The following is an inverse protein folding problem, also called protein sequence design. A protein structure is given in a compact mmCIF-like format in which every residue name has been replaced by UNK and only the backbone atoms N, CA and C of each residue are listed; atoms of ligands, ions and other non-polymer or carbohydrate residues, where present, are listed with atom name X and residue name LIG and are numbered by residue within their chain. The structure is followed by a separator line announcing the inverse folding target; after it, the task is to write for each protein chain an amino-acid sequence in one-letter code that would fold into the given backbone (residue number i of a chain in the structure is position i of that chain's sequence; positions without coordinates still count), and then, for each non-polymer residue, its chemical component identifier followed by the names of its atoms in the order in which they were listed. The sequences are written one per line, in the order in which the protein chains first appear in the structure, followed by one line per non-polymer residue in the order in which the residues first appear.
data_IF_768174857588
#
_entry.id   IF_768174857588
#
_cell.length_a   1.000
_cell.length_b   1.000
_cell.length_c   1.000
_cell.angle_alpha   90.00
_cell.angle_beta   90.00
_cell.angle_gamma   90.00
#
_symmetry.space_group_name_H-M   'P 1'
#
loop_
_entity.id
_entity.type
_entity.pdbx_description
1 polymer ?
#
# COMPACT_ATOMS: atom_id res chain seq x y z
N UNK A 1 -12.34 -9.32 1.19
CA UNK A 1 -11.92 -10.24 1.71
C UNK A 1 -10.29 -10.70 1.45
N UNK A 2 -10.31 -11.88 2.50
CA UNK A 2 -8.44 -12.30 2.29
C UNK A 2 -8.49 -13.25 1.05
N UNK A 3 -6.89 -12.96 0.91
CA UNK A 3 -6.39 -13.64 -0.39
C UNK A 3 -6.86 -14.53 -0.64
N UNK A 4 -6.90 -15.59 0.21
CA UNK A 4 -7.09 -17.05 0.06
C UNK A 4 -8.72 -17.37 0.20
N UNK A 5 -9.51 -16.69 0.68
CA UNK A 5 -10.99 -16.86 0.09
C UNK A 5 -11.38 -16.14 -1.49
N UNK A 6 -10.89 -15.64 -1.86
CA UNK A 6 -10.92 -15.14 -3.15
C UNK A 6 -10.11 -16.19 -4.00
N UNK A 7 -9.12 -16.99 -3.76
CA UNK A 7 -8.81 -18.60 -4.42
C UNK A 7 -9.70 -19.89 -4.58
N UNK A 8 -9.91 -19.64 -3.47
CA UNK A 8 -11.04 -21.25 -2.90
C UNK A 8 -12.53 -20.41 -3.70
N UNK A 9 -13.00 -19.12 -3.75
CA UNK A 9 -14.03 -18.51 -4.36
C UNK A 9 -14.08 -18.94 -6.29
N UNK A 10 -12.91 -18.54 -6.45
CA UNK A 10 -12.21 -18.97 -7.98
C UNK A 10 -12.41 -20.45 -8.34
N UNK A 11 -12.28 -21.09 -7.62
CA UNK A 11 -11.95 -22.73 -7.78
C UNK A 11 -13.58 -23.08 -7.88
N UNK A 12 -14.44 -22.70 -7.03
CA UNK A 12 -15.67 -22.83 -6.65
C UNK A 12 -16.54 -22.18 -7.83
N UNK A 13 -16.43 -21.33 -8.57
CA UNK A 13 -17.59 -20.97 -9.26
C UNK A 13 -16.66 -21.30 -10.86
N UNK A 14 -15.11 -21.70 -11.38
CA UNK A 14 -14.77 -22.27 -12.20
C UNK A 14 -14.46 -23.53 -12.82
N UNK A 15 -14.40 -24.23 -10.97
CA UNK A 15 -13.70 -25.67 -11.54
C UNK A 15 -12.03 -25.93 -11.53
N UNK A 16 -11.69 -24.93 -12.07
CA UNK A 16 -10.33 -24.64 -12.27
C UNK A 16 -9.52 -23.91 -11.02
N UNK A 17 -8.11 -24.48 -10.43
CA UNK A 17 -7.71 -24.04 -9.80
C UNK A 17 -6.94 -22.48 -10.11
N UNK A 18 -7.13 -21.76 -8.64
CA UNK A 18 -6.53 -20.26 -9.20
C UNK A 18 -5.68 -19.95 -9.90
N UNK A 19 -4.37 -21.05 -9.05
CA UNK A 19 -3.30 -21.54 -9.88
C UNK A 19 -3.03 -21.64 -11.08
N UNK A 20 -3.61 -22.68 -11.20
CA UNK A 20 -3.90 -22.53 -13.13
C UNK A 20 -4.20 -21.93 -14.16
N UNK A 21 -5.21 -21.19 -13.76
CA UNK A 21 -5.75 -19.36 -14.32
C UNK A 21 -4.30 -18.82 -14.50
N UNK A 22 -4.01 -18.41 -13.13
CA UNK A 22 -2.87 -17.24 -13.26
C UNK A 22 -1.73 -17.96 -13.91
N UNK A 23 -1.55 -19.34 -14.30
CA UNK A 23 -0.62 -19.87 -14.90
C UNK A 23 -0.51 -19.39 -16.38
N UNK A 24 -2.18 -19.67 -17.03
CA UNK A 24 -2.30 -19.46 -18.48
C UNK A 24 -2.58 -17.80 -18.83
N UNK A 25 -2.99 -17.07 -17.90
CA UNK A 25 -2.34 -15.62 -17.89
C UNK A 25 -1.10 -15.06 -18.54
N UNK A 26 -0.36 -15.43 -17.44
CA UNK A 26 1.70 -15.74 -17.42
C UNK A 26 1.93 -16.23 -18.67
N UNK A 27 1.43 -17.18 -19.17
CA UNK A 27 1.83 -17.71 -20.32
C UNK A 27 1.21 -17.31 -21.79
N UNK A 28 0.55 -16.42 -21.88
CA UNK A 28 0.30 -15.53 -23.26
C UNK A 28 0.90 -14.56 -23.50
N UNK A 29 1.34 -14.17 -24.62
CA UNK A 29 2.03 -13.59 -25.36
C UNK A 29 2.14 -11.86 -24.76
N UNK A 30 3.03 -11.73 -24.06
CA UNK A 30 3.01 -10.52 -23.60
C UNK A 30 2.68 -10.41 -21.78
N UNK A 31 2.33 -11.96 -20.97
CA UNK A 31 2.34 -11.86 -20.11
C UNK A 31 3.50 -11.41 -19.38
N UNK A 32 3.29 -12.05 -17.83
CA UNK A 32 4.56 -11.99 -16.92
C UNK A 32 4.13 -12.25 -15.48
N UNK A 33 4.93 -12.54 -14.69
CA UNK A 33 4.26 -13.24 -13.41
C UNK A 33 3.47 -12.71 -12.49
N UNK A 34 2.86 -11.21 -13.17
CA UNK A 34 2.08 -9.78 -12.53
C UNK A 34 0.83 -10.11 -13.42
N UNK A 35 0.67 -10.81 -14.31
CA UNK A 35 -0.76 -10.69 -15.05
C UNK A 35 -0.53 -10.96 -16.35
N UNK A 36 -1.59 -11.21 -17.46
CA UNK A 36 -1.35 -11.14 -18.96
C UNK A 36 -0.89 -9.75 -19.85
N UNK A 37 -0.83 -9.68 -20.51
CA UNK A 37 -0.18 -8.26 -21.59
C UNK A 37 -1.06 -7.60 -21.31
N UNK A 38 -0.78 -6.31 -21.92
CA UNK A 38 -1.23 -5.04 -22.17
C UNK A 38 -2.53 -5.50 -22.55
N UNK A 39 -4.09 -4.34 -22.46
CA UNK A 39 -4.93 -5.03 -22.98
C UNK A 39 -4.82 -3.58 -24.37
N UNK A 40 -4.72 -2.22 -24.49
CA UNK A 40 -4.16 -1.22 -25.18
C UNK A 40 -2.64 -0.71 -25.32
N UNK A 41 -2.22 -1.39 -26.79
CA UNK A 41 -1.02 -1.09 -26.66
C UNK A 41 -0.25 0.45 -26.74
N UNK A 42 -1.16 1.21 -27.08
CA UNK A 42 -0.70 2.66 -27.18
C UNK A 42 -0.90 3.44 -25.52
N UNK A 43 -1.02 2.85 -24.52
CA UNK A 43 -1.02 3.29 -23.66
C UNK A 43 0.30 3.56 -23.08
N UNK A 44 0.14 5.19 -22.38
CA UNK A 44 1.08 5.58 -21.87
C UNK A 44 0.90 6.16 -20.22
N UNK A 45 1.76 6.32 -19.74
CA UNK A 45 1.82 6.70 -18.04
C UNK A 45 2.52 8.07 -18.03
N UNK A 46 1.91 9.06 -17.71
CA UNK A 46 2.72 10.50 -17.48
C UNK A 46 2.49 9.99 -15.73
N UNK A 47 3.39 10.04 -15.35
CA UNK A 47 3.71 9.87 -13.57
C UNK A 47 4.50 11.18 -12.93
N UNK A 48 3.40 11.98 -12.74
CA UNK A 48 4.29 13.20 -11.45
C UNK A 48 4.57 12.92 -10.26
N UNK A 49 6.19 13.11 -10.34
CA UNK A 49 6.63 12.99 -9.04
C UNK A 49 7.06 13.95 -8.11
N UNK A 50 7.42 13.88 -6.89
CA UNK A 50 7.56 15.18 -5.99
C UNK A 50 8.77 14.24 -5.82
N UNK A 51 9.83 15.75 -4.79
CA UNK A 51 10.32 15.01 -3.98
C UNK A 51 9.79 14.46 -2.29
N UNK A 52 10.29 13.58 -1.94
CA UNK A 52 9.37 12.79 -0.46
C UNK A 52 9.06 13.62 0.25
N UNK A 53 10.35 14.37 1.22
CA UNK A 53 10.07 15.55 1.74
C UNK A 53 9.40 16.85 1.83
N UNK A 54 9.47 17.34 0.37
CA UNK A 54 8.83 18.49 -0.25
C UNK A 54 7.27 17.88 -0.23
N UNK A 55 7.03 16.59 -0.83
CA UNK A 55 5.39 16.23 -0.56
C UNK A 55 4.87 16.22 0.76
N UNK A 56 5.60 15.09 2.15
CA UNK A 56 5.50 15.38 3.25
C UNK A 56 4.62 16.87 3.87
N UNK A 57 5.50 17.49 3.86
CA UNK A 57 5.05 19.00 4.59
C UNK A 57 4.06 19.41 3.00
N UNK A 58 4.04 19.38 2.10
CA UNK A 58 2.31 19.43 1.26
C UNK A 58 1.18 19.19 1.92
N UNK A 59 1.51 17.39 2.07
CA UNK A 59 0.20 16.73 2.24
C UNK A 59 -0.38 17.28 4.14
N UNK A 60 0.77 17.63 4.99
CA UNK A 60 0.12 17.90 5.88
C UNK A 60 -0.39 19.09 6.22
N UNK A 61 0.21 20.19 5.38
CA UNK A 61 -0.44 21.45 4.96
C UNK A 61 -1.93 21.28 4.71
N UNK A 62 -2.07 20.32 3.35
CA UNK A 62 -3.06 20.04 2.89
C UNK A 62 -4.43 19.82 4.29
N UNK A 63 -3.70 18.55 4.89
CA UNK A 63 -4.63 18.51 6.33
C UNK A 63 -5.10 19.52 6.98
N UNK A 64 -3.99 20.11 7.17
CA UNK A 64 -4.69 21.73 7.73
C UNK A 64 -5.61 22.76 7.24
N UNK A 65 -5.78 22.99 5.80
CA UNK A 65 -6.27 23.43 4.98
C UNK A 65 -7.77 22.61 4.71
N UNK A 66 -7.54 21.41 4.84
CA UNK A 66 -9.22 20.57 4.62
C UNK A 66 -9.86 20.60 6.03
N UNK A 67 -8.98 20.78 7.08
CA UNK A 67 -9.98 21.18 8.34
C UNK A 67 -10.26 22.33 8.96
N UNK A 68 -9.59 23.44 7.89
CA UNK A 68 -10.17 24.46 8.33
C UNK A 68 -11.36 24.73 7.00
N UNK A 69 -11.26 24.38 5.88
CA UNK A 69 -12.63 24.09 5.28
C UNK A 69 -13.70 23.50 5.84
N UNK A 70 -13.61 22.82 6.92
CA UNK A 70 -15.15 21.82 7.55
C UNK A 70 -14.86 20.47 7.36
N UNK A 71 -13.66 19.92 7.00
CA UNK A 71 -13.37 18.22 7.20
C UNK A 71 -14.28 17.38 8.07
N UNK A 72 -14.51 18.23 9.70
CA UNK A 72 -14.95 17.99 10.65
C UNK A 72 -16.17 17.79 10.61
N UNK A 73 -16.84 19.04 10.17
CA UNK A 73 -18.65 19.02 9.54
C UNK A 73 -18.84 17.61 8.49
N UNK A 74 -18.58 17.68 7.49
CA UNK A 74 -18.79 16.75 6.68
C UNK A 74 -18.39 15.39 6.96
N UNK A 75 -17.43 15.24 7.71
CA UNK A 75 -17.53 13.86 8.74
C UNK A 75 -18.45 13.36 9.65
N UNK A 76 -19.23 15.02 10.49
CA UNK A 76 -20.57 14.86 11.57
C UNK A 76 -21.32 14.37 10.67
N UNK A 77 -21.80 14.91 9.93
CA UNK A 77 -23.07 14.73 8.82
C UNK A 77 -23.07 13.00 8.13
N UNK A 78 -21.87 13.14 7.56
CA UNK A 78 -21.47 11.84 7.32
C UNK A 78 -22.12 10.69 8.03
N UNK A 79 -21.39 11.02 9.31
CA UNK A 79 -21.88 10.02 10.08
C UNK A 79 -23.51 10.06 10.74
N UNK A 80 -24.14 11.20 11.20
CA UNK A 80 -25.58 11.41 11.33
C UNK A 80 -26.31 10.78 10.66
N UNK A 81 -26.22 10.41 9.20
CA UNK A 81 -26.61 10.74 8.21
C UNK A 81 -26.59 8.97 7.88
N UNK A 82 -25.43 8.33 7.63
CA UNK A 82 -25.21 7.11 7.52
C UNK A 82 -26.19 6.22 8.64
N UNK A 83 -25.82 6.55 10.18
CA UNK A 83 -26.62 6.20 11.36
C UNK A 83 -28.06 6.13 11.16
N UNK A 84 -28.63 7.74 10.92
CA UNK A 84 -30.25 7.46 10.07
C UNK A 84 -30.56 6.74 9.25
N UNK A 85 -29.93 6.21 8.37
CA UNK A 85 -30.36 5.70 7.10
C UNK A 85 -30.23 3.93 7.77
N UNK A 86 -29.08 3.54 8.24
CA UNK A 86 -28.75 2.56 8.94
C UNK A 86 -29.55 1.92 9.92
N UNK A 87 -30.42 2.89 10.58
CA UNK A 87 -31.19 2.59 11.95
C UNK A 87 -32.53 2.19 11.12
N UNK A 88 -32.86 3.17 10.26
CA UNK A 88 -33.91 2.50 9.23
C UNK A 88 -34.15 1.60 8.79
N UNK A 89 -33.21 0.76 8.37
CA UNK A 89 -32.64 -0.45 7.72
C UNK A 89 -32.44 -1.85 8.22
N UNK A 90 -32.75 -1.48 10.00
CA UNK A 90 -32.19 -2.07 11.17
C UNK A 90 -31.04 -3.17 11.04
N UNK A 91 -29.98 -2.50 10.39
CA UNK A 91 -28.67 -2.63 10.32
C UNK A 91 -27.43 -2.88 10.90
N UNK A 92 -26.64 -3.90 11.59
CA UNK A 92 -25.59 -3.22 12.23
C UNK A 92 -24.63 -2.16 11.51
N UNK A 93 -24.19 -1.46 12.22
CA UNK A 93 -22.57 -0.45 12.03
C UNK A 93 -21.33 -1.30 11.64
N UNK A 94 -21.23 -1.74 10.70
CA UNK A 94 -20.09 -1.74 9.70
C UNK A 94 -18.95 -1.06 8.99
N UNK A 95 -18.23 -0.30 9.53
CA UNK A 95 -17.20 1.06 9.56
C UNK A 95 -15.78 0.58 9.04
N UNK A 96 -15.85 -1.06 8.68
CA UNK A 96 -14.84 -2.75 7.94
C UNK A 96 -14.65 -2.57 6.66
N UNK A 97 -15.74 -1.84 5.68
CA UNK A 97 -16.21 -1.89 4.67
C UNK A 97 -16.44 -0.76 3.68
N UNK A 98 -16.45 -0.56 2.86
CA UNK A 98 -17.20 0.81 1.43
C UNK A 98 -16.18 2.03 2.02
N UNK A 99 -17.03 3.06 1.19
CA UNK A 99 -16.33 4.29 1.93
C UNK A 99 -15.50 4.62 3.60
N UNK A 100 -16.37 3.94 4.71
CA UNK A 100 -15.52 3.84 5.75
C UNK A 100 -13.89 3.36 5.76
N UNK A 101 -13.24 2.90 4.82
CA UNK A 101 -12.06 2.38 4.84
C UNK A 101 -11.37 3.74 3.80
N UNK A 102 -11.76 4.57 3.68
CA UNK A 102 -10.97 5.98 3.34
C UNK A 102 -10.41 6.83 4.32
N UNK A 103 -9.34 7.23 4.26
CA UNK A 103 -8.76 7.75 5.31
C UNK A 103 -9.51 9.33 5.65
N UNK A 104 -9.67 9.77 6.67
CA UNK A 104 -10.25 10.93 7.38
C UNK A 104 -11.09 10.29 8.42
N UNK A 105 -11.82 8.88 8.20
CA UNK A 105 -13.26 8.95 9.31
C UNK A 105 -12.87 8.19 10.15
N UNK A 106 -11.46 7.17 10.21
CA UNK A 106 -11.64 6.19 10.81
C UNK A 106 -10.85 7.12 12.23
N UNK A 107 -9.29 7.84 11.39
CA UNK A 107 -8.65 8.56 12.28
C UNK A 107 -9.50 9.68 13.31
N UNK A 108 -10.95 10.01 12.95
CA UNK A 108 -11.62 11.11 13.86
C UNK A 108 -12.54 10.38 14.96
N UNK A 109 -13.25 8.60 14.45
CA UNK A 109 -13.78 8.01 14.67
C UNK A 109 -14.50 8.15 16.31
N UNK A 110 -13.14 7.75 17.20
CA UNK A 110 -13.07 7.84 18.31
C UNK A 110 -13.57 9.48 19.01
N UNK A 111 -13.23 10.77 18.21
CA UNK A 111 -13.72 12.32 18.36
C UNK A 111 -15.27 12.12 18.00
N UNK A 112 -15.65 11.34 16.97
CA UNK A 112 -17.36 11.65 16.10
C UNK A 112 -18.20 11.03 17.11
N UNK A 113 -17.92 9.81 18.01
CA UNK A 113 -18.92 9.03 18.42
C UNK A 113 -19.51 9.65 19.98
N UNK A 114 -18.41 10.74 20.11
CA UNK A 114 -18.85 11.46 21.52
C UNK A 114 -19.76 12.89 21.94
N UNK A 115 -20.87 12.71 22.23
CA UNK A 115 -21.65 13.51 22.75
C UNK A 115 -20.92 15.50 22.72
N UNK A 116 -22.04 16.08 22.07
CA UNK A 116 -21.31 17.61 22.23
C UNK A 116 -20.24 17.85 23.33
N UNK A 117 -21.02 17.92 24.41
CA UNK A 117 -20.41 18.08 26.02
C UNK A 117 -19.05 17.33 26.10
N UNK A 118 -19.32 16.21 25.66
CA UNK A 118 -17.63 15.67 25.98
C UNK A 118 -16.53 16.24 24.86
N UNK A 119 -17.24 16.40 23.48
CA UNK A 119 -16.01 16.83 22.61
C UNK A 119 -15.32 18.19 22.86
N UNK A 120 -16.21 19.07 23.88
CA UNK A 120 -15.10 20.24 24.61
C UNK A 120 -14.33 20.43 25.89
N UNK A 121 -14.54 18.77 26.30
CA UNK A 121 -13.66 18.48 27.35
C UNK A 121 -12.63 18.34 27.01
N UNK A 122 -11.49 18.47 27.99
CA UNK A 122 -10.38 17.72 27.43
C UNK A 122 -9.45 16.82 26.88
N UNK A 123 -10.57 15.78 27.16
CA UNK A 123 -10.16 14.31 26.79
C UNK A 123 -10.65 14.39 24.95
N UNK A 124 -12.00 15.37 24.94
CA UNK A 124 -12.66 15.67 23.24
C UNK A 124 -11.40 16.17 22.56
N UNK A 125 -11.09 17.14 23.37
CA UNK A 125 -9.96 17.85 22.29
C UNK A 125 -8.31 17.09 22.11
N UNK A 126 -7.90 16.09 23.35
CA UNK A 126 -7.08 15.20 22.87
C UNK A 126 -7.73 13.95 21.85
N UNK A 127 -8.59 13.78 21.69
CA UNK A 127 -9.18 12.76 20.91
C UNK A 127 -8.86 13.55 19.54
N UNK A 128 -9.56 14.70 19.50
CA UNK A 128 -9.10 15.49 17.95
C UNK A 128 -8.25 15.52 17.83
N UNK A 129 -6.75 16.14 18.30
CA UNK A 129 -5.42 16.41 17.85
C UNK A 129 -4.89 15.11 17.55
N UNK A 130 -5.09 13.97 18.61
CA UNK A 130 -5.01 12.54 18.15
C UNK A 130 -5.30 12.50 16.68
N UNK A 131 -6.91 12.60 16.44
CA UNK A 131 -7.34 12.23 14.49
C UNK A 131 -6.40 12.82 13.98
N UNK A 132 -5.97 14.53 13.84
CA UNK A 132 -5.24 15.22 12.84
C UNK A 132 -4.36 14.63 12.80
N UNK A 133 -2.97 14.08 13.84
CA UNK A 133 -2.05 14.04 13.87
C UNK A 133 -2.13 12.55 13.21
N UNK A 134 -2.78 11.45 13.61
CA UNK A 134 -3.17 10.07 12.54
C UNK A 134 -3.28 10.62 11.24
N UNK A 135 -4.43 11.29 10.88
CA UNK A 135 -4.55 11.86 9.58
C UNK A 135 -3.86 12.61 8.64
N UNK A 136 -2.22 12.98 9.11
CA UNK A 136 -1.23 13.44 8.52
C UNK A 136 -0.37 12.16 8.39
N UNK A 137 -0.30 11.47 9.15
CA UNK A 137 0.66 10.15 9.50
C UNK A 137 0.18 9.23 8.60
N UNK A 138 -1.06 8.52 8.42
CA UNK A 138 -1.60 7.91 7.10
C UNK A 138 -1.38 8.36 5.88
N UNK A 139 -1.65 9.35 5.65
CA UNK A 139 -1.55 10.37 4.39
C UNK A 139 -0.37 10.06 3.77
N UNK A 140 0.79 10.60 4.69
CA UNK A 140 2.49 10.39 4.27
C UNK A 140 2.51 8.55 4.20
N UNK A 141 1.89 7.95 4.77
CA UNK A 141 2.33 6.79 4.63
C UNK A 141 1.15 5.83 3.28
N UNK A 142 0.88 6.58 3.13
CA UNK A 142 -0.22 6.17 1.60
C UNK A 142 0.44 6.45 1.00
N UNK A 143 0.71 8.12 0.67
CA UNK A 143 1.80 8.32 -0.52
C UNK A 143 3.26 7.62 -0.84
N UNK A 144 3.85 7.41 0.36
CA UNK A 144 4.79 5.97 0.18
C UNK A 144 4.59 4.64 -0.32
N UNK A 145 3.57 4.36 0.26
CA UNK A 145 2.74 3.19 -0.51
C UNK A 145 2.73 3.36 -1.66
N UNK A 146 2.00 4.00 -2.38
CA UNK A 146 2.09 4.79 -4.22
C UNK A 146 2.92 4.40 -4.26
N UNK A 147 4.20 5.00 -3.76
CA UNK A 147 5.40 5.13 -4.96
C UNK A 147 6.05 4.24 -4.89
N UNK A 148 6.07 2.89 -3.76
CA UNK A 148 6.35 1.61 -3.41
C UNK A 148 5.54 0.95 -4.58
N UNK A 149 4.13 1.12 -4.57
CA UNK A 149 3.83 0.31 -5.83
C UNK A 149 3.73 0.61 -7.33
N UNK A 150 4.23 1.94 -7.81
CA UNK A 150 4.32 2.40 -9.11
C UNK A 150 5.73 1.78 -9.53
N UNK A 151 6.87 1.56 -8.44
CA UNK A 151 8.35 1.42 -8.88
C UNK A 151 7.96 -0.31 -9.33
N UNK A 152 7.18 -1.06 -7.96
CA UNK A 152 7.00 -1.97 -8.06
C UNK A 152 6.35 -3.04 -9.68
N UNK A 153 5.09 -2.25 -9.79
CA UNK A 153 4.29 -2.61 -11.06
C UNK A 153 4.62 -1.87 -12.43
N UNK A 154 5.54 -0.49 -12.29
CA UNK A 154 5.63 -0.23 -13.83
C UNK A 154 7.70 -0.19 -13.53
N UNK A 155 7.81 0.21 -12.56
CA UNK A 155 9.47 0.55 -12.75
C UNK A 155 10.72 -0.34 -13.21
N UNK A 156 10.34 -1.74 -12.25
CA UNK A 156 11.29 -2.69 -11.45
C UNK A 156 10.68 -4.33 -12.64
N UNK A 157 9.50 -3.94 -13.10
CA UNK A 157 9.45 -6.10 -13.54
C UNK A 157 10.37 -5.40 -15.33
N UNK A 158 11.06 -6.14 -15.22
CA UNK A 158 11.82 -6.63 -16.60
C UNK A 158 11.02 -7.96 -17.34
N UNK A 159 9.91 -8.42 -16.98
CA UNK A 159 9.71 -9.86 -17.58
C UNK A 159 8.66 -9.07 -18.23
N UNK A 160 7.76 -8.17 -18.23
CA UNK A 160 6.46 -7.59 -18.30
C UNK A 160 6.75 -6.65 -19.44
N UNK A 161 5.51 -6.65 -20.61
CA UNK A 161 4.98 -5.59 -21.20
C UNK A 161 4.19 -4.56 -20.23
N UNK A 162 5.45 -3.27 -19.87
CA UNK A 162 4.63 -2.30 -19.33
C UNK A 162 4.87 -0.95 -20.21
N UNK A 163 3.44 -0.13 -20.02
CA UNK A 163 3.71 1.14 -20.68
C UNK A 163 4.67 2.08 -20.90
N UNK A 164 4.87 2.83 -21.63
CA UNK A 164 6.16 3.61 -21.52
C UNK A 164 5.96 4.30 -20.25
N UNK A 165 6.73 4.73 -18.97
CA UNK A 165 6.43 5.76 -17.91
C UNK A 165 7.18 6.65 -18.49
N UNK A 166 6.80 8.10 -18.40
CA UNK A 166 7.46 9.54 -18.19
C UNK A 166 7.10 10.01 -16.76
N UNK A 167 8.48 10.45 -16.61
CA UNK A 167 8.40 11.02 -15.17
C UNK A 167 8.42 12.38 -15.44
N UNK A 168 7.67 13.57 -14.10
CA UNK A 168 7.61 14.76 -14.62
C UNK A 168 7.66 15.30 -13.13
N UNK A 169 8.64 16.36 -12.65
CA UNK A 169 8.88 16.55 -11.69
C UNK A 169 7.26 17.77 -11.02
N UNK A 170 6.92 17.36 -10.29
CA UNK A 170 6.03 18.38 -9.99
C UNK A 170 6.20 18.71 -8.54
N UNK A 171 7.81 18.79 -7.92
CA UNK A 171 8.01 18.96 -6.78
C UNK A 171 7.61 20.68 -6.45
N UNK A 172 8.19 21.69 -7.37
CA UNK A 172 7.95 23.05 -7.50
C UNK A 172 6.35 23.36 -7.79
N UNK A 173 5.30 23.86 -7.34
CA UNK A 173 4.02 24.07 -8.21
C UNK A 173 4.42 25.58 -9.14
N UNK A 174 5.84 26.00 -8.71
CA UNK A 174 5.93 27.58 -9.61
C UNK A 174 6.33 27.31 -10.93
N UNK A 175 6.82 25.84 -10.99
CA UNK A 175 7.35 25.94 -12.64
C UNK A 175 6.51 24.41 -13.53
N UNK A 176 4.90 24.43 -12.58
CA UNK A 176 4.66 23.23 -12.90
C UNK A 176 4.17 22.92 -14.10
N UNK A 177 3.97 24.49 -15.43
CA UNK A 177 3.87 24.65 -16.70
C UNK A 177 5.34 24.46 -17.09
N UNK A 178 6.19 24.38 -16.80
CA UNK A 178 7.77 23.62 -17.53
C UNK A 178 8.07 22.76 -17.20
N UNK A 179 7.88 22.26 -15.93
CA UNK A 179 8.04 20.41 -15.70
C UNK A 179 7.29 19.29 -15.64
N UNK A 180 6.10 19.85 -15.44
CA UNK A 180 5.06 18.89 -15.82
C UNK A 180 4.42 19.06 -16.93
N UNK A 181 3.17 20.34 -17.42
CA UNK A 181 2.48 20.06 -18.62
C UNK A 181 2.74 20.45 -19.69
N UNK A 182 4.08 21.32 -20.34
CA UNK A 182 4.83 21.49 -21.55
C UNK A 182 5.22 19.89 -21.82
N UNK A 183 6.25 19.61 -20.85
CA UNK A 183 6.45 18.28 -21.64
C UNK A 183 5.35 16.70 -21.58
N UNK A 184 4.53 17.18 -20.74
CA UNK A 184 3.58 15.70 -20.59
C UNK A 184 2.54 16.39 -22.18
N UNK A 185 2.14 17.58 -22.37
CA UNK A 185 1.76 17.53 -24.17
C UNK A 185 2.66 17.42 -24.87
N UNK A 186 4.00 17.48 -24.80
CA UNK A 186 4.96 17.08 -25.48
C UNK A 186 4.78 15.90 -26.04
N UNK A 187 4.93 14.56 -24.77
CA UNK A 187 4.60 13.45 -24.82
C UNK A 187 3.61 13.11 -25.77
N UNK A 188 2.84 13.57 -25.69
CA UNK A 188 1.20 12.99 -25.99
C UNK A 188 1.11 13.33 -27.56
N UNK A 189 1.74 14.55 -27.90
CA UNK A 189 1.78 14.86 -29.23
C UNK A 189 2.67 14.20 -29.28
N UNK A 190 3.49 13.68 -29.42
CA UNK A 190 4.61 13.02 -29.82
C UNK A 190 4.29 11.69 -30.35
N UNK A 191 3.80 11.11 -29.50
CA UNK A 191 2.93 9.17 -29.46
C UNK A 191 1.90 9.67 -30.44
N UNK A 192 0.54 10.62 -30.78
CA UNK A 192 -0.18 10.86 -31.09
C UNK A 192 -0.06 10.84 -32.61
N UNK A 193 1.25 11.65 -33.04
CA UNK A 193 2.06 11.85 -34.11
C UNK A 193 2.79 10.69 -34.69
N UNK A 194 2.76 9.72 -33.84
CA UNK A 194 3.50 8.43 -34.08
C UNK A 194 5.40 8.74 -34.45
N UNK A 195 6.04 9.49 -33.72
CA UNK A 195 7.13 10.37 -33.24
C UNK A 195 7.67 9.87 -32.09
N UNK A 196 8.90 9.88 -31.50
CA UNK A 196 9.35 9.37 -30.03
C UNK A 196 9.52 10.82 -29.46
N UNK A 197 8.88 10.61 -28.41
CA UNK A 197 8.84 11.73 -27.51
C UNK A 197 10.51 12.12 -27.03
N UNK A 198 10.63 13.15 -26.81
CA UNK A 198 12.24 13.97 -26.45
C UNK A 198 12.27 13.53 -25.13
N UNK A 199 11.35 13.62 -24.12
CA UNK A 199 11.50 13.11 -22.82
C UNK A 199 12.02 11.77 -22.56
N UNK A 200 12.68 11.14 -22.21
CA UNK A 200 12.86 9.75 -21.74
C UNK A 200 12.16 9.05 -20.96
N UNK A 201 11.85 8.04 -20.98
CA UNK A 201 11.17 7.12 -20.18
C UNK A 201 11.66 6.77 -18.75
N UNK A 202 11.02 7.24 -17.77
CA UNK A 202 11.40 6.67 -16.47
C UNK A 202 12.04 4.82 -16.29
N UNK A 203 13.21 4.69 -15.97
CA UNK A 203 13.67 3.18 -15.82
C UNK A 203 14.42 3.01 -14.53
N UNK A 204 14.16 2.35 -13.78
CA UNK A 204 14.84 1.95 -12.42
C UNK A 204 15.87 0.57 -12.79
N UNK A 205 17.12 1.41 -12.41
CA UNK A 205 18.25 0.05 -12.62
C UNK A 205 18.17 -0.69 -11.45
N UNK A 206 17.83 -1.94 -11.99
CA UNK A 206 17.80 -3.35 -11.14
C UNK A 206 19.12 -3.18 -10.48
N UNK A 207 18.15 -3.12 -8.65
CA UNK A 207 18.83 -3.50 -7.57
C UNK A 207 18.86 -5.27 -7.00
N UNK A 208 20.04 -5.54 -7.36
CA UNK A 208 19.94 -6.98 -7.32
C UNK A 208 18.98 -7.70 -5.73
N UNK A 209 19.25 -6.86 -5.14
CA UNK A 209 18.66 -6.97 -4.00
C UNK A 209 16.48 -6.53 -3.68
N UNK A 210 16.21 -6.11 -5.14
CA UNK A 210 14.79 -6.29 -5.46
C UNK A 210 14.01 -7.23 -5.91
N UNK A 211 14.99 -8.50 -7.09
CA UNK A 211 14.68 -9.36 -7.20
C UNK A 211 14.21 -10.50 -6.83
N UNK A 212 15.23 -10.67 -5.32
CA UNK A 212 14.76 -11.72 -4.30
C UNK A 212 13.51 -11.16 -3.58
N UNK A 213 13.08 -10.50 -3.54
CA UNK A 213 11.70 -9.51 -2.58
C UNK A 213 10.55 -11.31 -3.31
N UNK A 214 10.41 -11.62 -4.48
CA UNK A 214 9.50 -11.67 -4.91
C UNK A 214 9.51 -13.27 -4.51
N UNK A 215 10.62 -14.11 -3.69
CA UNK A 215 10.90 -15.39 -3.66
C UNK A 215 9.90 -15.82 -2.83
N UNK A 216 9.57 -17.26 -3.36
CA UNK A 216 7.74 -17.67 -2.19
C UNK A 216 8.32 -18.50 -1.60
N UNK A 217 9.51 -18.64 -1.74
CA UNK A 217 9.94 -20.44 -0.99
C UNK A 217 9.82 -20.13 0.55
N UNK A 218 9.62 -21.45 0.95
CA UNK A 218 8.83 -21.67 2.34
C UNK A 218 9.96 -21.92 3.14
N UNK A 219 10.67 -21.32 4.28
CA UNK A 219 11.13 -21.83 5.28
C UNK A 219 10.35 -22.11 6.55
N UNK A 220 11.12 -22.98 7.37
CA UNK A 220 10.05 -23.65 8.23
C UNK A 220 11.55 -23.32 9.52
N UNK A 221 11.25 -22.81 10.77
CA UNK A 221 11.84 -22.38 12.25
C UNK A 221 11.69 -23.09 13.12
N UNK A 222 12.47 -24.51 13.46
CA UNK A 222 11.66 -25.18 14.68
C UNK A 222 12.18 -24.76 15.83
N UNK A 223 13.21 -23.87 16.13
CA UNK A 223 13.68 -22.82 16.84
C UNK A 223 12.61 -22.20 17.28
N UNK A 224 11.64 -21.17 16.45
CA UNK A 224 10.46 -20.48 16.73
C UNK A 224 9.05 -20.73 16.05
N UNK A 225 8.80 -22.01 15.99
CA UNK A 225 7.98 -22.62 15.63
C UNK A 225 7.02 -21.81 14.59
N UNK A 226 7.63 -21.61 13.65
CA UNK A 226 6.64 -20.69 12.18
C UNK A 226 7.40 -20.43 11.07
N UNK A 227 6.70 -20.08 10.31
CA UNK A 227 7.02 -20.73 8.84
C UNK A 227 7.12 -19.39 8.61
N UNK A 228 8.57 -19.26 7.88
CA UNK A 228 8.87 -17.87 6.71
C UNK A 228 8.75 -17.71 5.49
N UNK A 229 8.33 -17.25 4.46
CA UNK A 229 7.92 -17.15 2.88
C UNK A 229 9.02 -15.89 2.83
N UNK A 230 10.22 -16.96 1.89
CA UNK A 230 11.18 -15.66 1.34
C UNK A 230 12.37 -15.61 1.68
N UNK A 231 13.66 -15.68 1.03
CA UNK A 231 15.04 -16.08 1.44
C UNK A 231 15.69 -14.80 2.29
N UNK A 232 14.89 -13.56 2.38
CA UNK A 232 15.29 -12.30 2.82
C UNK A 232 14.76 -12.52 3.83
N UNK A 233 13.44 -12.35 3.94
CA UNK A 233 12.62 -12.84 5.11
C UNK A 233 13.46 -13.64 5.67
N UNK A 234 14.01 -15.32 5.32
CA UNK A 234 14.25 -16.01 6.30
C UNK A 234 15.66 -15.14 7.17
N UNK A 235 16.66 -15.18 6.01
CA UNK A 235 17.68 -14.69 6.00
C UNK A 235 17.69 -13.07 7.80
N UNK A 236 16.69 -12.51 7.27
CA UNK A 236 16.03 -11.31 8.05
C UNK A 236 15.99 -11.78 10.11
N UNK A 237 14.74 -12.77 9.62
CA UNK A 237 14.24 -13.93 11.19
C UNK A 237 15.22 -14.63 11.71
N UNK A 238 16.26 -15.31 10.86
CA UNK A 238 17.54 -15.84 11.43
C UNK A 238 18.42 -15.21 12.00
N UNK A 239 18.94 -14.26 11.63
CA UNK A 239 19.90 -12.43 12.28
C UNK A 239 18.62 -11.77 13.44
N UNK A 240 17.81 -12.14 13.64
CA UNK A 240 17.20 -11.24 14.50
C UNK A 240 16.83 -11.64 15.75
N UNK A 241 17.08 -10.65 16.70
CA UNK A 241 17.15 -10.79 18.06
C UNK A 241 16.38 -11.41 18.80
N UNK A 242 14.87 -11.34 18.28
CA UNK A 242 13.85 -12.51 19.19
C UNK A 242 14.18 -14.08 18.33
N UNK A 243 15.13 -14.45 17.19
CA UNK A 243 15.55 -15.97 17.26
C UNK A 243 16.74 -16.32 17.70
N UNK A 244 17.36 -15.36 17.88
CA UNK A 244 18.58 -15.71 19.27
C UNK A 244 18.24 -15.75 20.25
N UNK A 245 16.98 -15.25 21.04
CA UNK A 245 16.89 -14.93 22.35
C UNK A 245 16.01 -16.54 22.55
N UNK A 246 15.48 -16.97 21.68
CA UNK A 246 14.68 -18.43 21.62
C UNK A 246 15.68 -19.46 21.21
N UNK A 247 16.46 -19.63 20.38
CA UNK A 247 17.48 -20.34 20.31
C UNK A 247 18.65 -20.27 21.46
N UNK A 248 18.89 -19.10 22.15
CA UNK A 248 19.81 -19.25 23.78
C UNK A 248 18.88 -19.86 24.69
N UNK A 249 17.46 -19.94 24.46
CA UNK A 249 16.33 -20.31 25.55
C UNK A 249 16.48 -21.94 25.42
N UNK A 250 16.19 -22.10 24.24
CA UNK A 250 16.07 -24.04 24.05
C UNK A 250 17.88 -24.54 24.15
N UNK A 251 19.19 -23.90 23.97
CA UNK A 251 20.41 -24.80 24.22
C UNK A 251 20.24 -24.32 25.75
N UNK A 252 19.66 -23.70 26.62
CA UNK A 252 20.26 -23.64 27.81
C UNK A 252 18.88 -24.99 28.74
N UNK A 253 17.81 -24.73 28.02
CA UNK A 253 16.67 -26.06 28.54
C UNK A 253 16.98 -27.32 28.12
N UNK A 254 17.82 -27.46 26.83
CA UNK A 254 18.68 -28.82 26.81
C UNK A 254 19.90 -29.34 27.40
N UNK A 255 20.56 -28.16 28.09
CA UNK A 255 22.24 -28.16 28.76
C UNK A 255 21.40 -28.24 30.23
N UNK A 256 20.44 -28.28 30.97
CA UNK A 256 19.72 -28.82 32.09
C UNK A 256 18.79 -29.88 31.56
N UNK A 257 18.50 -30.45 31.00
CA UNK A 257 17.81 -31.31 30.44
C UNK A 257 19.01 -32.90 30.28
N UNK A 258 20.03 -32.19 30.14
CA UNK A 258 21.29 -33.51 29.91
C UNK A 258 21.79 -33.46 31.60
N UNK A 259 21.98 -32.43 32.31
CA UNK A 259 22.51 -32.69 33.81
C UNK A 259 21.45 -33.70 34.75
N UNK A 260 20.14 -33.47 34.25
CA UNK A 260 19.31 -34.14 35.12
C UNK A 260 19.23 -35.59 34.74
N UNK A 261 19.38 -35.60 33.67
CA UNK A 261 19.56 -36.93 32.88
C UNK A 261 21.30 -37.85 33.28
N UNK A 262 22.26 -37.08 33.79
CA UNK A 262 23.93 -37.75 34.42
C UNK A 262 23.77 -37.69 35.43
N UNK A 263 22.63 -37.51 36.49
CA UNK A 263 22.32 -38.02 37.90
C UNK A 263 21.46 -39.19 38.19
#
# INVERSE_FOLDING_TARGET
MPRTARSLQVWEQTGKRHSEVLREQQGQKGGSKLGGALRYPSTVILWVTCDQDVLDQRLDRRVDDMIERGLLQELKDFHADYNRQRLKEGQLADYTKGIFQSIGFKEFHQYLVLSEEEQQTEAGKKLYKAGVTSLKQVTRRYSRRQLKWIKHRFLLPADRQVPPVFALDGSDPSKWDEQVRLPAEGVVQALAEGRQPELETANMVKDEEEVHRGDKTRYECDVCERVVIGKIQWRAHVRGAKHKKMQKRQTLLQKNDKKEMNV
#
